data_IF_984300958388
#
_entry.id   IF_984300958388
#
_cell.length_a   1.000
_cell.length_b   1.000
_cell.length_c   1.000
_cell.angle_alpha   90.00
_cell.angle_beta   90.00
_cell.angle_gamma   90.00
#
_symmetry.space_group_name_H-M   'P 1'
#
loop_
_entity.id
_entity.type
_entity.pdbx_description
1 polymer ?
#
# COMPACT_ATOMS: atom_id res chain seq x y z
N UNK A 1 19.43 62.78 16.46
CA UNK A 1 18.28 62.39 16.41
C UNK A 1 18.05 61.26 15.95
N UNK A 2 18.79 60.62 14.83
CA UNK A 2 17.92 59.62 14.27
C UNK A 2 18.45 58.13 15.10
N UNK A 3 19.17 58.11 15.96
CA UNK A 3 19.75 57.29 16.95
C UNK A 3 18.62 56.87 17.82
N UNK A 4 17.81 57.85 18.55
CA UNK A 4 17.08 57.36 19.59
C UNK A 4 15.53 57.28 18.56
N UNK A 5 15.12 57.48 17.46
CA UNK A 5 14.30 56.97 16.60
C UNK A 5 14.38 55.46 15.97
N UNK A 6 15.47 55.24 15.89
CA UNK A 6 15.77 53.84 15.55
C UNK A 6 15.74 52.82 16.86
N UNK A 7 16.20 53.28 17.70
CA UNK A 7 16.08 52.46 19.44
C UNK A 7 14.13 52.43 19.50
N UNK A 8 13.79 53.75 19.35
CA UNK A 8 11.90 53.85 19.56
C UNK A 8 11.23 52.96 18.50
N UNK A 9 12.09 53.23 17.31
CA UNK A 9 11.30 51.75 16.77
C UNK A 9 11.70 50.35 16.78
N UNK A 10 12.72 49.95 17.12
CA UNK A 10 12.98 48.39 17.47
C UNK A 10 11.85 48.25 18.93
N UNK A 11 12.24 49.21 19.95
CA UNK A 11 11.22 48.80 21.62
C UNK A 11 9.62 48.62 20.97
N UNK A 12 9.25 49.39 19.68
CA UNK A 12 8.10 49.98 19.56
C UNK A 12 7.44 48.39 18.35
N UNK A 13 9.01 47.74 17.82
CA UNK A 13 8.33 46.30 17.19
C UNK A 13 8.49 45.14 17.71
N UNK A 14 9.28 45.15 19.08
CA UNK A 14 9.46 43.97 20.16
C UNK A 14 8.16 43.96 20.54
N UNK A 15 7.69 45.05 21.27
CA UNK A 15 5.98 44.87 21.79
C UNK A 15 5.26 45.03 20.71
N UNK A 16 5.08 45.28 19.19
CA UNK A 16 4.02 44.85 18.97
C UNK A 16 3.83 43.52 18.57
N UNK A 17 4.75 42.78 18.51
CA UNK A 17 5.14 40.93 17.86
C UNK A 17 4.22 40.39 18.40
N UNK A 18 3.14 39.81 17.97
CA UNK A 18 2.49 38.99 18.65
C UNK A 18 2.60 37.92 19.35
N UNK A 19 2.65 37.52 20.84
CA UNK A 19 3.33 36.22 21.46
C UNK A 19 2.56 34.82 20.79
N UNK A 20 2.61 34.84 19.21
CA UNK A 20 2.39 33.75 18.20
C UNK A 20 3.64 32.65 18.78
N UNK A 21 3.79 32.49 19.60
CA UNK A 21 4.69 31.07 19.89
C UNK A 21 3.87 30.24 21.08
N UNK A 22 2.55 30.45 21.34
CA UNK A 22 1.49 29.10 21.86
C UNK A 22 1.20 28.38 20.53
N UNK A 23 1.50 26.97 20.16
CA UNK A 23 0.76 26.02 19.51
C UNK A 23 -0.32 26.57 19.49
N UNK A 24 -1.20 27.19 18.84
CA UNK A 24 -2.76 27.20 18.44
C UNK A 24 -3.38 25.61 17.53
N UNK A 25 -3.67 24.50 17.91
CA UNK A 25 -3.92 23.47 17.52
C UNK A 25 -5.35 23.81 17.06
N UNK A 26 -5.95 24.79 16.88
CA UNK A 26 -7.18 25.28 16.18
C UNK A 26 -7.54 25.50 15.04
N UNK A 27 -7.04 24.77 13.99
CA UNK A 27 -7.56 24.50 12.87
C UNK A 27 -8.53 23.32 12.89
N UNK A 28 -9.18 23.53 12.07
CA UNK A 28 -10.17 22.38 11.78
C UNK A 28 -9.35 20.77 11.38
N UNK A 29 -8.02 21.22 11.34
CA UNK A 29 -7.72 19.70 11.09
C UNK A 29 -6.27 19.41 12.08
N UNK A 30 -6.63 18.42 12.29
CA UNK A 30 -5.56 17.75 13.27
C UNK A 30 -5.05 17.36 12.96
N UNK A 31 -3.29 18.06 12.77
CA UNK A 31 -2.07 17.95 12.00
C UNK A 31 -1.11 16.92 12.92
N UNK A 32 -1.83 16.23 14.07
CA UNK A 32 -1.45 15.04 14.93
C UNK A 32 -1.75 13.32 14.77
N UNK A 33 -2.77 13.76 13.36
CA UNK A 33 -3.40 12.43 12.99
C UNK A 33 -2.47 11.61 12.09
N UNK A 34 -1.29 10.80 12.77
CA UNK A 34 -0.42 10.19 12.41
C UNK A 34 -1.37 9.83 10.97
N UNK A 35 -0.23 10.75 9.70
CA UNK A 35 -0.26 9.95 8.21
C UNK A 35 -0.33 8.48 8.46
N UNK A 36 -1.26 7.22 7.39
CA UNK A 36 -1.02 6.28 7.50
C UNK A 36 0.49 6.00 6.81
N UNK A 37 1.15 5.27 7.18
CA UNK A 37 2.60 4.88 6.56
C UNK A 37 2.02 4.28 4.86
N UNK A 38 1.22 3.73 4.79
CA UNK A 38 0.35 3.00 3.68
C UNK A 38 0.30 3.63 2.40
N UNK A 39 0.15 5.31 2.54
CA UNK A 39 -0.27 5.92 1.59
C UNK A 39 0.67 6.07 0.03
N UNK A 40 1.76 5.93 0.75
CA UNK A 40 3.29 6.30 -0.84
C UNK A 40 3.71 4.73 -0.94
N UNK A 41 3.96 4.43 -1.78
CA UNK A 41 4.90 3.49 -2.71
C UNK A 41 5.87 3.67 -3.48
N UNK A 42 6.97 3.16 -3.11
CA UNK A 42 8.55 3.46 -3.58
C UNK A 42 8.44 1.98 -4.03
N UNK A 43 8.75 2.61 -5.88
CA UNK A 43 9.31 1.55 -6.62
C UNK A 43 10.86 0.89 -6.21
N UNK A 44 10.90 -0.37 -6.61
CA UNK A 44 11.99 -1.27 -6.29
C UNK A 44 13.07 -0.62 -7.33
N UNK A 45 12.55 -0.58 -8.93
CA UNK A 45 13.15 -0.68 -9.72
C UNK A 45 13.61 1.07 -10.53
N UNK A 46 12.73 1.40 -9.97
CA UNK A 46 13.24 2.95 -10.53
C UNK A 46 13.90 3.78 -9.08
N UNK A 47 13.45 3.76 -7.90
CA UNK A 47 13.08 4.49 -6.92
C UNK A 47 12.11 5.46 -6.78
N UNK A 48 10.94 5.28 -7.44
CA UNK A 48 10.51 6.24 -7.66
C UNK A 48 8.68 6.12 -6.81
N UNK A 49 8.75 7.50 -6.33
CA UNK A 49 7.61 7.06 -5.08
C UNK A 49 5.98 7.79 -5.85
N UNK A 50 4.97 6.78 -5.14
CA UNK A 50 3.55 7.25 -6.17
C UNK A 50 2.65 6.96 -4.97
N UNK A 51 1.75 7.10 -5.05
CA UNK A 51 0.23 7.31 -4.19
C UNK A 51 -0.02 5.88 -4.75
N UNK A 52 -0.41 5.72 -3.30
CA UNK A 52 -1.28 4.24 -3.19
C UNK A 52 -2.43 4.34 -4.30
N UNK A 53 -3.27 4.77 -4.32
CA UNK A 53 -4.49 4.89 -5.22
C UNK A 53 -3.93 5.15 -6.55
N UNK A 54 -3.28 5.56 -6.85
CA UNK A 54 -2.34 5.06 -8.53
C UNK A 54 -1.96 4.18 -9.28
N UNK A 55 -1.38 3.54 -7.75
CA UNK A 55 -0.49 2.53 -8.64
C UNK A 55 -1.40 1.06 -8.10
N UNK A 56 -2.79 1.80 -7.06
CA UNK A 56 -3.94 0.54 -7.36
C UNK A 56 -4.37 0.14 -8.83
N UNK A 57 -4.41 1.78 -8.77
CA UNK A 57 -5.42 1.87 -10.29
C UNK A 57 -4.52 1.82 -11.66
N UNK A 58 -3.21 1.56 -11.54
CA UNK A 58 -2.33 1.36 -12.52
C UNK A 58 -1.99 -0.12 -12.46
N UNK A 59 -2.98 -1.21 -11.96
CA UNK A 59 -2.71 -2.53 -11.62
C UNK A 59 -1.60 -2.99 -11.08
N UNK A 60 -1.09 -2.40 -10.16
CA UNK A 60 0.19 -2.71 -9.63
C UNK A 60 1.54 -2.59 -10.50
N UNK A 61 1.56 -1.77 -11.49
CA UNK A 61 2.23 -1.19 -12.27
C UNK A 61 2.95 0.41 -12.28
N UNK A 62 4.30 0.19 -12.03
CA UNK A 62 4.91 1.90 -11.60
C UNK A 62 4.48 2.42 -12.96
N UNK A 63 3.76 3.76 -12.40
CA UNK A 63 3.06 4.91 -13.58
C UNK A 63 4.94 5.08 -13.60
N UNK A 64 5.80 5.22 -13.53
CA UNK A 64 6.67 5.82 -14.09
C UNK A 64 8.13 5.14 -14.98
N UNK A 65 8.20 4.32 -14.39
CA UNK A 65 8.56 2.69 -15.36
C UNK A 65 8.53 2.13 -15.66
N UNK A 66 6.91 1.90 -15.54
CA UNK A 66 6.52 0.23 -16.12
C UNK A 66 6.93 -1.06 -15.59
N UNK A 67 7.77 -0.58 -14.69
CA UNK A 67 7.94 -2.05 -13.42
C UNK A 67 7.20 -2.46 -13.36
N UNK A 68 6.50 -3.74 -13.31
CA UNK A 68 5.75 -4.64 -12.97
C UNK A 68 5.80 -5.08 -11.22
N UNK A 69 5.28 -4.98 -10.24
CA UNK A 69 4.71 -5.53 -9.08
C UNK A 69 4.26 -7.02 -9.22
N UNK A 70 5.23 -8.18 -7.81
CA UNK A 70 4.56 -9.23 -7.83
C UNK A 70 2.80 -8.64 -7.08
N UNK A 71 2.18 -9.25 -7.67
CA UNK A 71 0.28 -9.67 -6.75
C UNK A 71 0.69 -11.17 -6.70
N UNK A 72 -0.65 -10.81 -5.68
CA UNK A 72 -1.21 -12.17 -5.14
C UNK A 72 -2.07 -12.99 -6.16
N UNK A 73 -2.11 -13.99 -5.68
CA UNK A 73 -3.11 -15.13 -7.26
C UNK A 73 -4.82 -14.63 -7.47
N UNK A 74 -5.26 -14.07 -6.35
CA UNK A 74 -6.49 -13.51 -5.92
C UNK A 74 -6.61 -12.09 -6.18
N UNK A 75 -5.88 -11.31 -6.25
CA UNK A 75 -5.70 -10.30 -6.78
C UNK A 75 -5.14 -10.38 -7.90
N UNK A 76 -4.73 -10.73 -8.68
CA UNK A 76 -4.97 -11.45 -10.46
C UNK A 76 -5.84 -11.66 -10.95
N UNK A 77 -6.36 -12.73 -10.13
CA UNK A 77 -7.98 -13.20 -11.00
C UNK A 77 -9.08 -11.88 -11.10
N UNK A 78 -8.95 -10.78 -9.76
CA UNK A 78 -10.08 -10.20 -9.98
C UNK A 78 -9.38 -9.19 -10.72
N UNK A 79 -8.57 -8.79 -11.15
CA UNK A 79 -7.81 -7.96 -12.48
C UNK A 79 -8.38 -8.64 -13.94
N UNK A 80 -8.25 -9.43 -14.30
CA UNK A 80 -8.20 -10.36 -15.07
C UNK A 80 -9.82 -11.13 -15.43
N UNK A 81 -10.52 -11.72 -14.46
CA UNK A 81 -11.76 -12.02 -15.03
C UNK A 81 -12.78 -10.48 -14.60
N UNK A 82 -13.80 -11.35 -15.53
CA UNK A 82 -15.42 -10.19 -15.03
C UNK A 82 -15.73 -10.33 -13.86
N UNK A 83 -15.86 -9.62 -13.31
CA UNK A 83 -16.88 -9.50 -11.91
C UNK A 83 -18.02 -10.33 -11.65
N UNK A 84 -17.80 -10.76 -10.12
CA UNK A 84 -18.74 -11.52 -10.02
C UNK A 84 -18.45 -13.07 -10.88
N UNK A 85 -17.94 -13.47 -11.72
CA UNK A 85 -17.74 -14.64 -12.11
C UNK A 85 -17.07 -15.81 -11.84
N UNK A 86 -16.41 -15.61 -11.11
CA UNK A 86 -14.51 -16.44 -10.47
C UNK A 86 -15.62 -17.59 -9.39
N UNK A 87 -15.64 -18.86 -9.88
CA UNK A 87 -15.88 -20.03 -9.30
C UNK A 87 -14.26 -20.90 -9.00
N UNK A 88 -14.43 -20.58 -7.44
CA UNK A 88 -13.01 -21.23 -7.01
C UNK A 88 -13.25 -23.03 -6.92
N UNK A 89 -12.19 -23.87 -7.51
CA UNK A 89 -12.24 -25.28 -6.96
C UNK A 89 -11.63 -25.44 -5.63
N UNK A 90 -12.26 -26.13 -4.78
CA UNK A 90 -11.34 -26.70 -3.58
C UNK A 90 -10.46 -27.47 -3.73
N UNK A 91 -9.33 -27.03 -2.93
CA UNK A 91 -7.81 -27.66 -3.07
C UNK A 91 -7.92 -28.72 -2.25
N UNK A 92 -8.55 -30.14 -3.12
CA UNK A 92 -8.49 -31.25 -2.68
C UNK A 92 -7.30 -32.21 -2.77
N UNK A 93 -6.09 -31.65 -2.29
CA UNK A 93 -4.84 -32.14 -2.14
C UNK A 93 -3.65 -30.73 -1.31
N UNK A 94 -3.34 -31.29 -0.70
CA UNK A 94 -2.30 -30.71 0.47
C UNK A 94 -1.08 -31.33 -0.33
N UNK A 95 -0.22 -30.62 0.17
CA UNK A 95 1.49 -30.53 -0.52
C UNK A 95 1.60 -31.64 1.25
N UNK A 96 2.32 -32.87 1.63
CA UNK A 96 2.53 -33.81 2.09
C UNK A 96 3.97 -33.31 2.38
N UNK A 97 4.79 -33.88 3.35
CA UNK A 97 6.11 -33.93 3.34
C UNK A 97 6.72 -35.37 3.42
N UNK A 98 6.40 -36.39 2.10
CA UNK A 98 6.92 -37.11 1.26
C UNK A 98 8.37 -37.93 1.62
N UNK A 99 9.39 -36.53 1.66
CA UNK A 99 10.69 -36.74 1.65
C UNK A 99 11.55 -36.71 3.00
N UNK A 100 10.50 -36.35 4.20
CA UNK A 100 10.75 -36.00 5.40
C UNK A 100 11.83 -34.98 5.34
N UNK A 101 11.16 -33.61 4.37
CA UNK A 101 12.55 -32.79 4.60
C UNK A 101 12.75 -31.77 5.85
N UNK A 102 13.61 -31.98 6.77
CA UNK A 102 13.58 -30.85 7.91
C UNK A 102 13.22 -29.41 7.83
N UNK A 103 11.95 -29.10 8.58
CA UNK A 103 11.13 -27.89 8.71
C UNK A 103 10.53 -27.40 7.51
N UNK A 104 10.07 -28.32 7.01
CA UNK A 104 9.30 -28.42 6.00
C UNK A 104 7.92 -27.70 6.05
N UNK A 105 7.32 -28.64 7.56
CA UNK A 105 6.07 -28.49 7.57
C UNK A 105 5.83 -27.24 8.42
N UNK A 106 6.24 -26.79 8.93
CA UNK A 106 7.08 -25.36 9.99
C UNK A 106 6.90 -24.14 8.34
N UNK A 107 7.73 -24.45 7.94
CA UNK A 107 7.43 -23.29 6.55
C UNK A 107 6.51 -23.32 6.23
N UNK A 108 5.42 -24.38 5.24
CA UNK A 108 4.12 -24.22 4.87
C UNK A 108 3.40 -24.15 5.54
N UNK A 109 3.15 -24.08 7.17
CA UNK A 109 2.36 -23.23 8.12
C UNK A 109 2.57 -22.28 8.26
N UNK A 110 3.71 -21.32 7.83
CA UNK A 110 3.75 -20.06 7.99
C UNK A 110 3.32 -19.57 6.70
N UNK A 111 3.70 -20.26 6.14
CA UNK A 111 3.25 -19.81 4.05
C UNK A 111 1.77 -19.32 4.39
N UNK A 112 1.17 -20.70 4.75
CA UNK A 112 -0.56 -20.57 4.45
C UNK A 112 -1.00 -19.33 5.52
N UNK A 113 -0.89 -19.26 6.59
CA UNK A 113 -0.96 -17.98 7.48
C UNK A 113 -0.51 -16.77 7.12
N UNK A 114 0.67 -16.32 6.51
CA UNK A 114 1.15 -15.32 5.62
C UNK A 114 -0.04 -14.66 4.96
N UNK A 115 0.08 -15.94 3.37
CA UNK A 115 -0.74 -16.04 2.11
C UNK A 115 -2.68 -15.95 2.39
N UNK A 116 -2.74 -17.03 3.44
CA UNK A 116 -4.21 -16.98 3.36
C UNK A 116 -4.89 -18.13 2.64
N UNK A 117 -3.73 -19.29 1.71
CA UNK A 117 -3.87 -19.67 0.72
C UNK A 117 -3.87 -21.15 1.00
N UNK A 118 -4.34 -22.17 0.51
CA UNK A 118 -4.22 -23.85 1.02
C UNK A 118 -2.70 -23.88 0.50
N UNK A 119 -2.67 -23.65 -0.75
CA UNK A 119 -2.13 -23.86 -1.74
C UNK A 119 -1.25 -22.81 -2.80
N UNK A 120 0.03 -23.15 -3.31
CA UNK A 120 0.83 -22.18 -4.14
C UNK A 120 -0.32 -21.64 -5.40
N UNK A 121 -1.37 -22.27 -5.58
CA UNK A 121 -1.86 -22.38 -6.77
C UNK A 121 -3.72 -21.85 -6.61
N UNK A 122 -4.20 -21.07 -7.01
CA UNK A 122 -5.81 -20.92 -7.02
C UNK A 122 -6.08 -20.71 -8.18
N UNK A 123 -6.79 -22.42 -8.73
CA UNK A 123 -7.46 -23.05 -9.75
C UNK A 123 -9.56 -23.10 -9.92
N UNK A 124 -10.02 -22.62 -10.39
CA UNK A 124 -11.24 -22.38 -11.08
C UNK A 124 -11.77 -22.60 -12.25
N UNK A 125 -12.93 -21.41 -12.36
CA UNK A 125 -13.87 -21.18 -13.51
C UNK A 125 -14.12 -20.22 -13.76
N UNK A 126 -14.20 -18.83 -14.29
CA UNK A 126 -14.05 -17.62 -14.55
C UNK A 126 -15.16 -16.98 -15.67
N UNK A 127 -15.37 -15.87 -15.85
CA UNK A 127 -15.42 -15.26 -17.58
C UNK A 127 -14.44 -14.21 -17.71
N UNK A 128 -13.83 -14.29 -19.37
CA UNK A 128 -13.04 -13.49 -19.23
C UNK A 128 -13.56 -12.66 -20.97
N UNK A 129 -13.78 -11.56 -20.63
CA UNK A 129 -14.88 -10.93 -22.04
C UNK A 129 -15.75 -11.42 -22.24
N UNK A 130 -16.61 -12.43 -21.40
CA UNK A 130 -17.75 -13.22 -21.54
C UNK A 130 -17.64 -14.78 -21.80
N UNK A 131 -16.37 -14.97 -22.03
CA UNK A 131 -16.24 -16.58 -22.53
C UNK A 131 -15.88 -17.42 -20.88
N UNK A 132 -16.28 -18.37 -21.09
CA UNK A 132 -15.96 -19.45 -19.99
C UNK A 132 -14.56 -19.71 -20.57
N UNK A 133 -13.79 -19.75 -19.23
CA UNK A 133 -12.40 -20.38 -19.24
C UNK A 133 -12.26 -20.89 -17.83
N UNK A 134 -11.05 -21.82 -17.61
CA UNK A 134 -10.23 -22.12 -16.89
C UNK A 134 -9.33 -21.32 -16.51
N UNK A 135 -9.12 -21.50 -14.84
CA UNK A 135 -7.78 -20.03 -14.44
C UNK A 135 -7.27 -20.81 -13.49
N UNK A 136 -5.97 -20.49 -12.90
CA UNK A 136 -4.96 -21.02 -12.43
C UNK A 136 -3.96 -20.40 -11.99
#
# INVERSE_FOLDING_TARGET
>A
MVVHVLRQMRDRMERDLPETGRNRTEGPFDYRTPVPDDLWIRCPECGGVMAREDFERAAHVCTKCAHHFRIGARERLDLVCDPESLEVWPVGMTGGNPLGFPGYEEKLAKLQRETGLEEAVVCGTARIGGHLCAVA
#
